data_IF_110303315176
#
_entry.id   IF_110303315176
#
_cell.length_a   1.000
_cell.length_b   1.000
_cell.length_c   1.000
_cell.angle_alpha   90.00
_cell.angle_beta   90.00
_cell.angle_gamma   90.00
#
_symmetry.space_group_name_H-M   'P 1'
#
loop_
_entity.id
_entity.type
_entity.pdbx_description
1 polymer ?
#
# COMPACT_ATOMS: atom_id res chain seq x y z
N UNK A 1 -3.47 -10.25 -12.76
CA UNK A 1 -3.16 -9.66 -14.06
C UNK A 1 -2.63 -10.72 -15.01
N UNK A 2 -3.40 -11.23 -16.18
CA UNK A 2 -2.60 -11.47 -17.40
C UNK A 2 -1.90 -10.53 -18.03
N UNK A 3 -0.64 -11.98 -18.45
CA UNK A 3 0.55 -10.70 -19.25
C UNK A 3 -0.10 -10.63 -20.16
N UNK A 4 -0.07 -11.44 -21.17
CA UNK A 4 -0.80 -11.73 -22.25
C UNK A 4 -1.67 -10.23 -22.62
N UNK A 5 -2.75 -9.82 -22.33
CA UNK A 5 -3.57 -8.88 -22.38
C UNK A 5 -2.91 -7.74 -21.42
N UNK A 6 -2.27 -7.43 -21.15
CA UNK A 6 -1.43 -6.23 -20.49
C UNK A 6 -2.03 -4.84 -21.52
N UNK A 7 -1.64 -5.09 -22.62
CA UNK A 7 -1.84 -3.87 -23.70
C UNK A 7 -3.71 -3.14 -23.29
N UNK A 8 -4.04 -3.98 -22.80
CA UNK A 8 -5.69 -3.46 -22.71
C UNK A 8 -5.58 -2.55 -21.60
N UNK A 9 -4.87 -2.57 -20.63
CA UNK A 9 -4.77 -1.95 -19.45
C UNK A 9 -6.56 -2.17 -18.48
N UNK A 10 -6.99 -3.27 -18.65
CA UNK A 10 -8.15 -3.19 -17.47
C UNK A 10 -7.89 -3.50 -16.64
N UNK A 11 -6.99 -3.38 -15.37
CA UNK A 11 -6.50 -2.91 -14.24
C UNK A 11 -7.23 -1.38 -14.33
N UNK A 12 -6.54 -0.40 -15.24
CA UNK A 12 -7.14 0.91 -15.12
C UNK A 12 -8.28 1.36 -14.58
N UNK A 13 -9.02 0.20 -15.81
CA UNK A 13 -10.67 0.89 -16.29
C UNK A 13 -11.39 0.09 -15.14
N UNK A 14 -10.78 -0.75 -14.51
CA UNK A 14 -11.29 -1.28 -13.38
C UNK A 14 -11.07 -1.00 -11.98
N UNK A 15 -9.75 -0.05 -11.71
CA UNK A 15 -10.04 0.98 -10.98
C UNK A 15 -10.61 2.02 -11.06
N UNK A 16 -10.77 2.87 -12.26
CA UNK A 16 -11.44 3.80 -12.62
C UNK A 16 -12.99 3.60 -12.38
N UNK A 17 -14.00 2.60 -12.77
CA UNK A 17 -15.01 2.26 -12.45
C UNK A 17 -15.43 1.75 -10.92
N UNK A 18 -14.75 1.21 -10.33
CA UNK A 18 -14.87 1.38 -8.89
C UNK A 18 -14.71 2.68 -7.93
N UNK A 19 -13.82 3.52 -8.45
CA UNK A 19 -14.02 4.78 -8.49
C UNK A 19 -15.35 5.66 -8.61
N UNK A 20 -16.24 5.88 -9.66
CA UNK A 20 -17.09 6.14 -10.05
C UNK A 20 -18.34 5.34 -9.43
N UNK A 21 -17.85 3.94 -8.95
CA UNK A 21 -19.47 3.41 -8.24
C UNK A 21 -19.08 4.16 -6.72
N UNK A 22 -18.27 4.25 -6.29
CA UNK A 22 -17.57 5.01 -5.04
C UNK A 22 -18.50 6.45 -5.40
N UNK A 23 -18.20 7.17 -5.93
CA UNK A 23 -18.66 8.40 -5.63
C UNK A 23 -20.28 8.32 -6.22
N UNK A 24 -20.73 7.81 -7.20
CA UNK A 24 -22.11 7.47 -6.93
C UNK A 24 -23.06 7.48 -6.02
N UNK A 25 -22.39 6.37 -4.88
CA UNK A 25 -22.81 5.91 -3.53
C UNK A 25 -22.78 6.94 -2.61
N UNK A 26 -22.01 8.18 -3.03
CA UNK A 26 -21.75 9.52 -2.20
C UNK A 26 -20.92 9.38 -1.74
N UNK A 27 -19.98 8.45 -1.92
CA UNK A 27 -18.03 8.75 -0.98
C UNK A 27 -17.64 10.08 -1.76
N UNK A 28 -16.84 10.80 -0.88
CA UNK A 28 -16.48 11.68 -1.36
C UNK A 28 -14.72 11.61 -1.70
N UNK A 29 -14.26 10.23 -1.59
CA UNK A 29 -13.03 9.93 -1.16
C UNK A 29 -12.56 8.51 -1.88
N UNK A 30 -11.74 7.72 -2.61
CA UNK A 30 -11.39 6.61 -2.92
C UNK A 30 -10.28 6.13 -2.82
N UNK A 31 -9.79 5.12 -1.31
CA UNK A 31 -8.69 4.70 -0.76
C UNK A 31 -7.85 3.73 -1.94
N UNK A 32 -6.57 3.73 -2.44
CA UNK A 32 -5.83 2.91 -3.40
C UNK A 32 -5.22 2.10 -2.60
N UNK A 33 -4.66 2.40 -1.47
CA UNK A 33 -3.94 1.39 -0.42
C UNK A 33 -2.16 2.46 -0.53
N UNK A 34 -1.54 2.04 0.17
CA UNK A 34 -0.28 2.09 0.19
C UNK A 34 0.43 1.98 -0.78
N UNK A 35 1.68 3.25 -1.31
CA UNK A 35 2.65 3.20 -1.98
C UNK A 35 4.29 2.48 -1.53
N UNK A 36 5.47 2.29 -2.08
CA UNK A 36 6.37 2.36 -2.03
C UNK A 36 7.19 4.00 -1.27
N UNK A 37 7.71 3.74 -0.23
CA UNK A 37 8.01 4.82 0.07
C UNK A 37 9.10 6.09 -0.52
N UNK A 38 9.78 5.41 -1.79
CA UNK A 38 10.70 5.92 -2.46
C UNK A 38 9.55 6.48 -3.37
N UNK A 39 8.21 6.88 -3.97
CA UNK A 39 7.97 7.35 -4.79
C UNK A 39 8.52 7.25 -6.25
N UNK A 40 9.06 5.64 -6.20
CA UNK A 40 9.84 5.23 -7.84
C UNK A 40 9.16 3.73 -8.47
N UNK A 41 8.61 3.35 -7.44
CA UNK A 41 8.20 1.85 -7.59
C UNK A 41 7.01 1.55 -8.24
N UNK A 42 6.90 0.31 -8.43
CA UNK A 42 5.84 -0.09 -9.96
C UNK A 42 4.28 0.37 -9.28
N UNK A 43 4.10 0.46 -7.96
CA UNK A 43 2.71 0.99 -7.10
C UNK A 43 2.12 2.20 -7.75
N UNK A 44 3.57 2.94 -7.38
CA UNK A 44 3.58 4.34 -7.23
C UNK A 44 3.35 4.82 -8.64
N UNK A 45 4.14 4.11 -9.67
CA UNK A 45 3.51 4.67 -11.43
C UNK A 45 2.36 4.32 -11.47
N UNK A 46 1.95 3.37 -11.05
CA UNK A 46 0.35 2.84 -11.31
C UNK A 46 -0.89 3.93 -11.01
N UNK A 47 -0.55 4.47 -9.42
CA UNK A 47 -1.52 5.21 -8.98
C UNK A 47 -1.51 6.53 -9.48
N UNK A 48 0.02 6.74 -9.63
CA UNK A 48 0.03 8.23 -10.28
C UNK A 48 -0.90 8.50 -11.41
N UNK A 49 -1.24 7.68 -12.15
CA UNK A 49 -2.41 7.55 -13.61
C UNK A 49 -3.83 8.43 -12.83
N UNK A 50 -3.91 8.06 -11.98
CA UNK A 50 -5.21 8.89 -11.40
C UNK A 50 -5.06 10.00 -10.13
N UNK A 51 -4.28 10.74 -10.65
CA UNK A 51 -3.69 11.84 -9.74
C UNK A 51 -4.04 11.86 -8.62
N UNK A 52 -3.85 11.09 -7.23
CA UNK A 52 -3.98 10.40 -6.05
C UNK A 52 -3.07 11.68 -5.23
N UNK A 53 -3.97 12.23 -4.00
CA UNK A 53 -3.87 12.55 -3.10
C UNK A 53 -2.65 11.79 -2.26
N UNK A 54 -1.04 12.10 -1.96
CA UNK A 54 -0.80 11.06 -0.86
C UNK A 54 -0.84 11.49 0.71
N UNK A 55 -1.16 10.50 1.77
CA UNK A 55 -1.50 10.70 2.54
C UNK A 55 -0.37 10.24 3.38
N UNK A 56 0.73 10.80 4.14
CA UNK A 56 1.45 10.38 5.26
C UNK A 56 0.91 9.91 6.35
N UNK A 57 0.25 8.98 6.68
CA UNK A 57 -0.07 8.47 8.39
C UNK A 57 1.26 8.83 9.26
N UNK A 58 1.24 9.03 10.10
CA UNK A 58 2.02 8.63 11.41
C UNK A 58 2.47 7.89 11.40
N UNK A 59 2.13 6.61 11.25
CA UNK A 59 2.96 5.14 11.45
C UNK A 59 2.42 4.51 12.38
N UNK A 60 3.08 3.41 13.10
CA UNK A 60 2.53 2.64 14.13
C UNK A 60 3.30 2.67 15.52
N UNK A 61 2.76 2.71 16.30
CA UNK A 61 3.28 3.07 17.99
C UNK A 61 3.16 1.73 18.48
N UNK A 62 3.97 1.22 19.30
CA UNK A 62 4.04 0.41 20.15
C UNK A 62 3.70 0.43 21.60
N UNK A 63 2.67 -0.07 21.85
CA UNK A 63 2.47 0.22 23.92
C UNK A 63 3.51 -1.07 24.41
N UNK A 64 4.39 -1.11 25.13
CA UNK A 64 4.71 -2.05 25.95
C UNK A 64 3.99 -2.32 27.13
N UNK A 65 3.32 -4.06 27.00
CA UNK A 65 2.57 -4.55 27.78
C UNK A 65 3.29 -5.62 28.97
N UNK A 66 4.28 -5.88 28.55
CA UNK A 66 5.04 -6.61 29.73
C UNK A 66 6.63 -6.39 29.44
N UNK A 67 6.87 -6.30 31.04
CA UNK A 67 8.29 -6.64 30.62
C UNK A 67 9.67 -7.03 29.62
N UNK A 68 9.20 -8.39 29.00
CA UNK A 68 9.40 -8.98 28.09
C UNK A 68 9.21 -8.07 26.90
N UNK A 69 8.63 -7.79 26.54
CA UNK A 69 8.44 -6.25 25.44
C UNK A 69 10.13 -6.29 24.74
N UNK A 70 10.88 -5.86 25.47
CA UNK A 70 12.17 -5.59 24.70
C UNK A 70 12.93 -6.73 23.96
N UNK A 71 12.37 -8.04 24.89
CA UNK A 71 13.46 -9.02 23.86
C UNK A 71 12.27 -9.29 22.83
N UNK A 72 11.06 -9.11 23.19
CA UNK A 72 10.03 -9.78 21.57
C UNK A 72 10.48 -9.11 20.45
N UNK A 73 10.51 -7.66 20.84
CA UNK A 73 10.89 -6.50 19.72
C UNK A 73 12.33 -6.66 18.97
N UNK A 74 13.35 -7.11 19.79
CA UNK A 74 14.51 -7.67 19.39
C UNK A 74 14.39 -8.47 18.29
N UNK A 75 13.95 -9.73 18.80
CA UNK A 75 13.55 -10.45 18.33
C UNK A 75 12.41 -10.71 16.72
N UNK A 76 11.87 -9.66 17.16
CA UNK A 76 10.76 -9.17 15.93
C UNK A 76 11.85 -8.70 14.57
N UNK A 77 12.71 -7.41 15.40
CA UNK A 77 13.64 -6.68 14.50
C UNK A 77 14.22 -7.53 13.56
N UNK A 78 15.04 -8.20 14.44
CA UNK A 78 15.74 -9.34 13.33
C UNK A 78 15.37 -10.48 12.51
N UNK A 79 14.24 -10.81 13.25
CA UNK A 79 13.09 -11.85 11.98
C UNK A 79 12.86 -11.03 10.98
N UNK A 80 12.50 -9.50 11.00
CA UNK A 80 11.98 -9.03 9.71
C UNK A 80 13.19 -8.38 8.83
N UNK A 81 14.53 -7.96 9.28
CA UNK A 81 15.61 -7.65 8.83
C UNK A 81 16.41 -8.63 7.85
N UNK A 82 15.99 -10.32 8.01
CA UNK A 82 16.16 -11.15 7.63
C UNK A 82 15.22 -11.68 5.64
N UNK A 83 14.01 -11.33 6.84
CA UNK A 83 12.81 -11.64 5.37
C UNK A 83 13.06 -10.72 4.47
N UNK A 84 13.72 -9.19 4.37
CA UNK A 84 13.90 -8.43 3.49
C UNK A 84 15.09 -8.45 2.68
N UNK A 85 15.85 -9.22 2.83
CA UNK A 85 17.44 -9.49 2.63
C UNK A 85 16.95 -10.55 1.35
N UNK A 86 15.42 -11.44 1.30
CA UNK A 86 14.93 -11.79 0.43
C UNK A 86 14.09 -11.51 -0.50
N UNK A 87 13.77 -10.92 -0.41
CA UNK A 87 12.90 -10.23 -1.72
C UNK A 87 13.69 -8.65 -2.51
#
# INVERSE_FOLDING_TARGET
>A
MDDEFRRYQAAIYTWFATANHAFERGNRWQNMGGIENDLSGGLYNFKSKFKPEIEEFIGEFNLPVSPLYKLANVAYTIRKKRRSKHS
#
